data_IF_396236007453
#
_entry.id   IF_396236007453
#
_cell.length_a   1.000
_cell.length_b   1.000
_cell.length_c   1.000
_cell.angle_alpha   90.00
_cell.angle_beta   90.00
_cell.angle_gamma   90.00
#
_symmetry.space_group_name_H-M   'P 1'
#
loop_
_entity.id
_entity.type
_entity.pdbx_description
1 polymer ?
#
# COMPACT_ATOMS: atom_id res chain seq x y z
N UNK A 1 15.57 -14.03 8.03
CA UNK A 1 15.16 -13.56 7.17
C UNK A 1 16.26 -14.58 5.80
N UNK A 2 15.75 -15.10 4.80
CA UNK A 2 16.30 -15.73 3.77
C UNK A 2 16.71 -15.45 2.61
N UNK A 3 17.56 -14.97 2.32
CA UNK A 3 18.00 -15.01 0.79
C UNK A 3 17.44 -16.21 0.17
N UNK A 4 16.82 -15.73 -1.15
CA UNK A 4 16.37 -16.85 -2.16
C UNK A 4 17.46 -16.35 -3.05
N UNK A 5 17.26 -17.46 -4.09
CA UNK A 5 18.35 -17.10 -5.91
C UNK A 5 17.26 -16.89 -6.68
N UNK A 6 15.81 -16.76 -6.28
CA UNK A 6 15.01 -16.06 -7.52
C UNK A 6 13.34 -15.68 -6.96
N UNK A 7 12.97 -14.37 -7.18
CA UNK A 7 11.36 -14.58 -6.83
C UNK A 7 11.12 -15.06 -7.49
N UNK A 8 10.03 -16.25 -6.86
CA UNK A 8 8.60 -16.83 -6.86
C UNK A 8 7.99 -16.31 -7.56
N UNK A 9 7.04 -16.97 -8.36
CA UNK A 9 6.14 -16.90 -9.21
C UNK A 9 5.17 -15.72 -9.04
N UNK A 10 4.37 -14.66 -9.19
CA UNK A 10 3.36 -14.28 -8.17
C UNK A 10 2.03 -15.32 -7.59
N UNK A 11 1.49 -16.28 -8.50
CA UNK A 11 0.72 -17.28 -7.85
C UNK A 11 1.25 -17.96 -6.57
N UNK A 12 2.48 -18.02 -6.43
CA UNK A 12 3.24 -19.30 -4.90
C UNK A 12 2.90 -17.97 -4.25
N UNK A 13 3.99 -16.89 -4.50
CA UNK A 13 3.64 -15.28 -3.42
C UNK A 13 2.08 -15.28 -2.27
N UNK A 14 1.46 -15.29 -3.32
CA UNK A 14 -0.18 -14.67 -3.05
C UNK A 14 -0.39 -16.64 -1.81
N UNK A 15 -0.10 -17.75 -2.85
CA UNK A 15 -0.64 -18.61 -1.91
C UNK A 15 -0.20 -18.84 -0.08
N UNK A 16 1.41 -17.88 -0.14
CA UNK A 16 1.45 -18.19 1.17
C UNK A 16 1.05 -16.65 1.87
N UNK A 17 0.44 -16.24 1.60
CA UNK A 17 -0.26 -15.00 2.33
C UNK A 17 -0.61 -15.20 3.25
N UNK A 18 -0.03 -13.99 4.56
CA UNK A 18 0.05 -14.55 5.97
C UNK A 18 0.81 -14.73 6.90
N UNK A 19 1.75 -15.97 6.03
CA UNK A 19 2.88 -16.87 6.74
C UNK A 19 3.83 -16.64 5.96
N UNK A 20 4.67 -16.75 5.01
CA UNK A 20 5.65 -16.05 4.51
C UNK A 20 5.43 -14.70 3.45
N UNK A 21 6.39 -13.65 4.01
CA UNK A 21 6.49 -12.56 3.53
C UNK A 21 7.77 -12.84 1.97
N UNK A 22 7.39 -12.41 0.89
CA UNK A 22 8.61 -12.75 -0.21
C UNK A 22 8.47 -11.32 -0.43
N UNK A 23 9.41 -10.75 -0.14
CA UNK A 23 10.16 -9.13 -0.90
C UNK A 23 11.64 -8.66 -1.20
N UNK A 24 11.76 -7.80 -2.06
CA UNK A 24 12.87 -7.71 -2.66
C UNK A 24 13.74 -6.34 -1.27
N UNK A 25 14.99 -7.18 -1.32
CA UNK A 25 16.05 -6.23 -0.37
C UNK A 25 17.18 -5.42 -1.14
N UNK A 26 17.33 -4.76 -1.48
CA UNK A 26 18.38 -3.94 -2.26
C UNK A 26 18.83 -4.71 -3.46
N UNK A 27 17.85 -5.25 -3.86
CA UNK A 27 17.42 -5.97 -5.34
C UNK A 27 18.01 -7.57 -4.98
N UNK A 28 18.23 -7.99 -3.89
CA UNK A 28 18.33 -9.21 -3.64
C UNK A 28 17.10 -10.01 -3.12
N UNK A 29 16.06 -10.63 -3.60
CA UNK A 29 14.98 -11.49 -3.43
C UNK A 29 15.05 -12.50 -2.12
N UNK A 30 14.30 -11.91 -0.90
CA UNK A 30 14.48 -12.44 0.47
C UNK A 30 12.91 -13.23 0.72
N UNK A 31 12.85 -14.09 1.40
CA UNK A 31 11.64 -14.59 1.99
C UNK A 31 11.68 -14.26 3.49
N UNK A 32 10.66 -14.38 4.80
CA UNK A 32 10.41 -14.02 5.96
C UNK A 32 9.09 -14.66 6.36
N UNK A 33 8.98 -14.76 7.82
CA UNK A 33 8.08 -15.23 8.32
C UNK A 33 7.10 -13.99 8.75
N UNK A 34 5.73 -14.06 8.18
CA UNK A 34 5.20 -12.95 8.14
C UNK A 34 4.93 -11.55 8.93
N UNK A 35 4.87 -10.65 9.25
CA UNK A 35 5.13 -9.58 9.99
C UNK A 35 4.06 -9.52 11.05
N UNK A 36 4.18 -10.17 12.06
CA UNK A 36 2.94 -10.07 13.08
C UNK A 36 3.08 -8.36 13.56
N UNK A 37 1.83 -8.13 14.02
CA UNK A 37 1.38 -6.77 14.98
C UNK A 37 2.24 -6.59 15.94
N UNK A 38 3.01 -5.18 15.89
CA UNK A 38 4.10 -5.29 16.88
C UNK A 38 3.44 -5.38 18.54
N UNK A 39 2.05 -5.58 18.94
CA UNK A 39 1.13 -5.90 19.72
C UNK A 39 1.04 -4.80 20.51
N UNK A 40 1.56 -2.95 20.44
CA UNK A 40 1.91 -2.01 21.02
C UNK A 40 0.50 -1.40 21.18
N UNK A 41 0.19 -0.36 21.38
CA UNK A 41 -0.62 0.62 21.31
C UNK A 41 0.71 1.86 19.79
N UNK A 42 -0.72 2.35 19.28
CA UNK A 42 0.01 3.46 18.64
C UNK A 42 -0.37 4.52 19.06
N UNK A 43 0.86 5.56 18.41
CA UNK A 43 0.73 7.06 19.65
C UNK A 43 -0.98 7.60 18.98
N UNK A 44 -1.70 8.09 20.10
CA UNK A 44 -2.96 8.90 19.71
C UNK A 44 -3.32 9.52 18.54
N UNK A 45 -2.24 10.73 17.61
CA UNK A 45 -2.46 10.98 16.59
C UNK A 45 -2.60 9.86 15.32
N UNK A 46 -1.48 8.99 15.56
CA UNK A 46 -1.69 7.86 14.56
C UNK A 46 -3.25 7.27 14.53
N UNK A 47 -3.57 7.20 15.37
CA UNK A 47 -5.14 5.83 16.12
C UNK A 47 -6.13 7.04 15.52
N UNK A 48 -6.27 8.58 15.72
CA UNK A 48 -6.87 9.39 15.01
C UNK A 48 -7.02 9.28 13.54
N UNK A 49 -5.83 9.36 12.99
CA UNK A 49 -5.89 9.07 11.52
C UNK A 49 -6.84 7.78 11.15
N UNK A 50 -6.89 6.64 11.80
CA UNK A 50 -7.30 5.09 11.38
C UNK A 50 -9.07 5.17 10.82
N UNK A 51 -9.94 5.99 11.46
CA UNK A 51 -11.72 6.42 10.59
C UNK A 51 -11.41 6.88 9.64
N UNK A 52 -10.39 7.87 8.94
CA UNK A 52 -10.43 8.96 7.98
C UNK A 52 -9.68 7.90 6.88
N UNK A 53 -8.61 7.42 7.32
CA UNK A 53 -7.62 6.40 6.26
C UNK A 53 -8.77 4.74 5.87
N UNK A 54 -9.27 4.24 6.78
CA UNK A 54 -10.30 3.14 6.34
C UNK A 54 -11.56 3.53 5.73
N UNK A 55 -12.39 5.21 5.82
CA UNK A 55 -13.22 5.47 4.86
C UNK A 55 -13.10 6.12 3.86
N UNK A 56 -11.88 6.50 3.78
CA UNK A 56 -11.10 6.78 2.62
C UNK A 56 -11.22 5.79 1.15
N UNK A 57 -10.39 4.09 1.82
CA UNK A 57 -9.80 3.12 1.46
C UNK A 57 -10.96 2.30 0.85
N UNK A 58 -12.16 2.59 1.47
CA UNK A 58 -13.53 1.73 1.20
C UNK A 58 -13.99 2.11 0.25
N UNK A 59 -14.07 3.96 -0.25
CA UNK A 59 -14.56 4.67 -1.03
C UNK A 59 -13.88 4.54 -2.18
N UNK A 60 -13.04 3.98 -2.64
CA UNK A 60 -12.58 3.24 -3.83
C UNK A 60 -13.29 2.43 -5.07
N UNK A 61 -14.09 1.79 -3.87
CA UNK A 61 -15.03 0.99 -4.48
C UNK A 61 -16.58 1.44 -5.48
N UNK A 62 -16.98 2.19 -4.63
CA UNK A 62 -17.79 3.56 -5.00
C UNK A 62 -17.87 4.78 -6.04
N UNK A 63 -16.12 4.79 -6.69
CA UNK A 63 -15.78 5.59 -7.49
C UNK A 63 -16.18 4.93 -8.95
N UNK A 64 -16.87 5.71 -9.54
CA UNK A 64 -17.05 5.48 -11.07
C UNK A 64 -15.93 4.85 -11.97
N UNK A 65 -15.76 4.34 -12.65
CA UNK A 65 -14.42 3.69 -13.52
C UNK A 65 -13.76 4.91 -14.26
N UNK A 66 -14.25 5.91 -14.74
CA UNK A 66 -13.73 6.98 -15.01
C UNK A 66 -13.05 7.57 -14.07
N UNK A 67 -13.08 7.52 -12.97
CA UNK A 67 -12.01 8.38 -11.83
C UNK A 67 -11.09 7.18 -11.37
N UNK A 68 -11.91 5.81 -11.21
CA UNK A 68 -10.33 4.51 -11.26
C UNK A 68 -9.56 5.11 -12.00
N UNK A 69 -9.93 4.57 -13.35
CA UNK A 69 -9.10 4.92 -14.37
C UNK A 69 -8.20 6.36 -14.68
N UNK A 70 -8.70 7.40 -13.87
CA UNK A 70 -7.56 8.59 -13.87
C UNK A 70 -6.68 8.24 -12.41
N UNK A 71 -7.13 7.84 -11.63
CA UNK A 71 -5.81 7.50 -10.76
C UNK A 71 -5.17 6.80 -10.73
N UNK A 72 -5.60 5.48 -11.44
CA UNK A 72 -4.24 4.66 -12.62
C UNK A 72 -3.54 4.98 -13.21
N UNK A 73 -3.75 6.18 -13.95
CA UNK A 73 -3.32 6.87 -15.06
C UNK A 73 -2.75 7.48 -14.09
N UNK A 74 -2.62 8.14 -13.15
CA UNK A 74 -2.09 9.47 -12.35
C UNK A 74 -1.03 8.55 -11.34
N UNK A 75 -1.37 7.04 -11.14
CA UNK A 75 0.08 6.01 -10.23
C UNK A 75 1.07 5.35 -11.31
N UNK A 76 1.09 5.62 -12.41
CA UNK A 76 1.74 5.19 -13.52
C UNK A 76 3.59 5.92 -13.28
N UNK A 77 4.65 4.94 -12.74
CA UNK A 77 5.47 5.07 -12.06
C UNK A 77 6.07 5.85 -11.13
N UNK A 78 5.06 5.90 -10.02
CA UNK A 78 5.16 6.35 -9.19
C UNK A 78 5.59 5.01 -7.53
N UNK A 79 5.12 3.64 -8.48
CA UNK A 79 4.91 2.56 -7.72
C UNK A 79 3.98 2.83 -6.28
N UNK A 80 3.39 3.59 -6.72
CA UNK A 80 1.83 3.34 -6.03
C UNK A 80 0.48 2.82 -6.78
N UNK A 81 -0.54 1.92 -5.97
CA UNK A 81 -1.23 2.20 -7.26
C UNK A 81 -2.46 2.80 -7.32
N UNK A 82 -3.44 3.15 -7.82
CA UNK A 82 -4.24 4.21 -8.07
C UNK A 82 -5.58 4.12 -7.00
N UNK A 83 -5.55 3.10 -6.19
CA UNK A 83 -6.57 3.15 -4.81
C UNK A 83 -5.20 3.94 -3.46
N UNK A 84 -4.15 3.88 -3.59
CA UNK A 84 -3.21 4.67 -2.97
C UNK A 84 -2.89 6.01 -2.90
N UNK A 85 -3.05 6.52 -4.64
CA UNK A 85 -3.32 7.97 -4.75
C UNK A 85 -4.71 8.43 -5.05
N UNK A 86 -5.73 7.94 -4.71
CA UNK A 86 -7.10 8.33 -4.12
C UNK A 86 -6.53 8.40 -2.35
N UNK A 87 -6.60 7.42 -2.06
CA UNK A 87 -6.59 7.43 -0.36
C UNK A 87 -5.55 8.82 0.09
N UNK A 88 -4.06 9.23 -0.70
CA UNK A 88 -3.34 10.31 -0.39
C UNK A 88 -4.12 11.45 -1.12
N UNK A 89 -4.85 11.46 -2.22
CA UNK A 89 -5.76 12.59 -2.42
C UNK A 89 -6.80 13.24 -1.78
N UNK A 90 -7.56 12.30 -0.61
CA UNK A 90 -8.52 12.36 0.19
C UNK A 90 -7.44 13.14 1.26
N UNK A 91 -6.55 12.19 2.31
CA UNK A 91 -6.37 12.69 3.41
C UNK A 91 -5.21 14.06 2.71
N UNK A 92 -4.97 14.19 1.79
CA UNK A 92 -3.64 15.05 1.74
C UNK A 92 -3.70 16.46 0.70
N UNK A 93 -4.62 16.30 -0.23
CA UNK A 93 -4.38 16.42 -0.96
C UNK A 93 -3.85 15.95 -3.08
N UNK A 94 -4.02 15.90 -3.59
CA UNK A 94 -3.34 15.62 -4.75
C UNK A 94 -2.05 16.21 -5.27
N UNK A 95 -2.25 18.05 -5.21
CA UNK A 95 -1.55 18.49 -5.42
C UNK A 95 -1.02 19.43 -4.30
N UNK A 96 0.33 19.50 -3.93
CA UNK A 96 0.44 21.01 -3.37
C UNK A 96 0.50 22.14 -3.83
N UNK A 97 -0.33 23.22 -3.41
CA UNK A 97 -0.30 24.42 -3.85
C UNK A 97 1.37 24.46 -3.64
N UNK A 98 2.06 25.93 -4.50
CA UNK A 98 3.08 26.21 -3.86
C UNK A 98 2.22 27.27 -2.86
N UNK A 99 3.09 26.62 -1.75
CA UNK A 99 3.12 27.69 -0.70
C UNK A 99 3.71 28.78 -1.00
N UNK A 100 3.26 30.48 -0.68
CA UNK A 100 3.94 30.88 -1.02
C UNK A 100 5.42 31.61 -0.48
#
# INVERSE_FOLDING_TARGET
MAKISAMPQRAIIDGFKGTIDFYNYMGVPCARAWPKSPGKSRSPEVMAQWPIFSYASKEWNNLSQTVRDSYNTLSTNSGLSGRDMQVRAYLTGLYRYPTP
#
